data_IF_768171763983
#
_entry.id   IF_768171763983
#
_cell.length_a   1.000
_cell.length_b   1.000
_cell.length_c   1.000
_cell.angle_alpha   90.00
_cell.angle_beta   90.00
_cell.angle_gamma   90.00
#
_symmetry.space_group_name_H-M   'P 1'
#
loop_
_entity.id
_entity.type
_entity.pdbx_description
1 polymer ?
#
# COMPACT_ATOMS: atom_id res chain seq x y z
N UNK A 1 7.31 -5.23 2.90
CA UNK A 1 6.10 -4.02 3.02
C UNK A 1 5.55 -3.62 4.05
N UNK A 2 5.94 -4.02 5.72
CA UNK A 2 5.20 -3.14 6.63
C UNK A 2 6.51 -2.45 6.88
N UNK A 3 7.50 -2.76 6.61
CA UNK A 3 9.04 -1.90 6.59
C UNK A 3 9.18 -0.53 5.49
N UNK A 4 8.67 -1.02 4.68
CA UNK A 4 8.39 0.08 3.16
C UNK A 4 7.57 1.46 3.57
N UNK A 5 6.39 1.10 3.88
CA UNK A 5 5.33 1.54 4.04
C UNK A 5 5.41 2.37 5.51
N UNK A 6 6.42 1.87 6.56
CA UNK A 6 6.36 2.27 7.41
C UNK A 6 7.82 4.03 7.75
N UNK A 7 8.42 3.28 6.31
CA UNK A 7 9.44 4.03 5.96
C UNK A 7 8.67 5.54 5.11
N UNK A 8 7.56 5.78 4.45
CA UNK A 8 7.08 6.35 3.69
C UNK A 8 6.25 7.22 4.83
N UNK A 9 5.52 6.66 5.68
CA UNK A 9 5.09 7.06 6.17
C UNK A 9 5.57 8.55 7.46
N UNK A 10 6.79 7.91 7.67
CA UNK A 10 8.21 8.40 8.64
C UNK A 10 8.42 9.59 7.83
N UNK A 11 8.07 9.76 6.38
CA UNK A 11 8.43 11.12 5.97
C UNK A 11 7.41 11.81 5.14
N UNK A 12 6.22 11.22 5.88
CA UNK A 12 5.04 11.94 5.78
C UNK A 12 3.96 11.65 4.67
N UNK A 13 4.46 10.60 3.92
CA UNK A 13 3.94 10.23 2.30
C UNK A 13 2.91 9.49 2.71
N UNK A 14 1.71 9.89 2.19
CA UNK A 14 0.30 8.15 1.88
C UNK A 14 0.40 7.87 0.59
N UNK A 15 0.39 6.83 0.88
CA UNK A 15 0.45 6.20 -0.64
C UNK A 15 -0.78 6.23 -1.05
N UNK A 16 -1.80 5.61 -0.40
CA UNK A 16 -3.51 5.27 -1.32
C UNK A 16 -3.71 4.89 -1.93
N UNK A 17 -2.64 4.25 -2.81
CA UNK A 17 -3.06 2.75 -3.87
C UNK A 17 -2.30 1.79 -3.74
N UNK A 18 -2.63 1.50 -2.62
CA UNK A 18 -1.72 -0.08 -2.25
C UNK A 18 -2.80 -1.33 -3.07
N UNK A 19 -2.70 -1.57 -4.41
CA UNK A 19 -3.87 -2.14 -4.59
C UNK A 19 -3.43 -3.71 -5.45
N UNK A 20 -2.26 -3.50 -5.42
CA UNK A 20 -1.53 -4.75 -6.53
C UNK A 20 -0.55 -6.11 -5.60
N UNK A 21 -0.04 -7.26 -5.87
CA UNK A 21 0.97 -7.88 -6.02
C UNK A 21 2.22 -7.19 -6.71
N UNK A 22 1.47 -6.22 -7.99
CA UNK A 22 2.33 -5.31 -8.63
C UNK A 22 3.22 -4.36 -8.70
N UNK A 23 2.42 -3.59 -7.45
CA UNK A 23 3.46 -2.80 -6.67
C UNK A 23 4.25 -3.06 -5.95
N UNK A 24 4.60 -4.13 -5.76
CA UNK A 24 5.95 -5.20 -5.19
C UNK A 24 6.45 -5.45 -6.26
N UNK A 25 7.37 -5.01 -6.76
CA UNK A 25 8.08 -5.77 -8.03
C UNK A 25 8.80 -6.54 -7.74
N UNK A 26 9.27 -7.75 -7.60
CA UNK A 26 9.93 -9.13 -7.56
C UNK A 26 11.50 -8.38 -8.06
N UNK A 27 12.29 -8.24 -7.70
CA UNK A 27 13.69 -8.27 -8.20
C UNK A 27 14.33 -9.51 -9.10
N UNK A 28 13.63 -9.77 -10.24
CA UNK A 28 14.29 -11.10 -10.84
C UNK A 28 15.78 -11.18 -10.91
N UNK A 29 16.44 -10.45 -10.59
CA UNK A 29 18.26 -10.39 -11.27
C UNK A 29 18.83 -9.88 -10.19
N UNK A 30 18.33 -10.17 -8.34
CA UNK A 30 19.17 -10.34 -7.81
C UNK A 30 20.21 -8.51 -7.25
N UNK A 31 20.34 -7.77 -8.34
CA UNK A 31 21.09 -6.50 -8.33
C UNK A 31 20.95 -6.06 -7.42
N UNK A 32 22.47 -6.16 -6.65
CA UNK A 32 22.66 -5.56 -5.14
C UNK A 32 22.99 -4.09 -5.04
N UNK A 33 21.91 -3.13 -5.19
CA UNK A 33 22.42 -1.73 -4.82
C UNK A 33 21.22 -1.31 -4.12
N UNK A 34 21.90 -1.85 -2.63
CA UNK A 34 21.42 -1.10 -1.10
C UNK A 34 22.98 -1.57 -0.91
N UNK A 35 23.97 -1.27 -1.36
CA UNK A 35 24.90 -1.92 -0.74
C UNK A 35 25.24 0.00 -0.23
N UNK A 36 25.56 -0.37 1.29
CA UNK A 36 25.93 0.44 2.44
C UNK A 36 25.97 -0.32 3.64
N UNK A 37 24.90 -1.05 3.99
CA UNK A 37 24.92 -1.27 5.00
C UNK A 37 24.59 -2.73 5.57
N UNK A 38 24.72 -3.95 4.62
CA UNK A 38 24.04 -4.99 4.59
C UNK A 38 25.17 -6.28 4.08
N UNK A 39 26.45 -6.03 4.02
CA UNK A 39 27.21 -7.15 3.58
C UNK A 39 27.47 -8.31 4.16
N UNK A 40 26.92 -8.07 5.85
CA UNK A 40 27.18 -9.62 6.57
C UNK A 40 25.82 -10.66 6.41
N UNK A 41 25.17 -9.97 5.26
CA UNK A 41 23.48 -10.73 5.63
C UNK A 41 23.34 -11.15 4.13
N UNK A 42 24.10 -11.02 3.05
CA UNK A 42 23.63 -11.89 1.88
C UNK A 42 23.89 -13.53 1.74
N UNK A 43 24.98 -13.74 2.35
CA UNK A 43 24.82 -15.22 2.98
C UNK A 43 23.46 -15.93 2.89
N UNK A 44 23.18 -15.37 3.98
CA UNK A 44 21.49 -15.23 4.65
C UNK A 44 20.23 -15.20 3.61
N UNK A 45 20.16 -14.24 3.16
CA UNK A 45 19.35 -14.10 1.48
C UNK A 45 19.16 -15.36 0.56
N UNK A 46 20.87 -15.37 0.11
CA UNK A 46 20.84 -16.52 -0.97
C UNK A 46 20.53 -18.18 -0.32
N UNK A 47 20.64 -18.34 0.59
CA UNK A 47 20.06 -19.44 1.23
C UNK A 47 18.35 -19.62 1.50
N UNK A 48 18.39 -18.35 1.83
CA UNK A 48 16.45 -18.38 2.19
C UNK A 48 16.17 -18.22 0.67
N UNK A 49 16.47 -17.94 -0.59
CA UNK A 49 15.64 -17.51 -1.60
C UNK A 49 14.48 -16.43 -1.47
N UNK A 50 15.25 -15.52 -0.26
CA UNK A 50 14.21 -14.13 0.01
C UNK A 50 14.32 -13.26 -1.16
N UNK A 51 12.79 -12.83 -1.20
CA UNK A 51 12.51 -12.29 -2.52
C UNK A 51 12.35 -10.64 -2.18
N UNK A 52 12.82 -9.76 -2.73
CA UNK A 52 12.49 -8.25 -2.05
C UNK A 52 11.34 -7.38 -2.91
N UNK A 53 10.86 -6.83 -2.17
CA UNK A 53 9.69 -6.49 -2.53
C UNK A 53 9.77 -4.62 -2.53
N UNK A 54 9.78 -4.29 -3.21
CA UNK A 54 9.82 -2.64 -3.83
C UNK A 54 8.62 -2.12 -3.39
N UNK A 55 8.53 -1.36 -3.04
CA UNK A 55 6.94 -0.41 -3.56
C UNK A 55 7.26 0.25 -4.32
N UNK A 56 6.40 0.28 -5.58
CA UNK A 56 6.32 1.18 -6.46
C UNK A 56 4.73 1.77 -6.67
N UNK A 57 4.31 2.54 -7.61
CA UNK A 57 3.22 3.97 -8.21
C UNK A 57 2.80 4.66 -6.76
N UNK A 58 3.72 5.78 -7.20
CA UNK A 58 2.92 6.90 -6.17
C UNK A 58 2.33 7.77 -6.82
N UNK A 59 1.81 7.46 -7.78
CA UNK A 59 0.51 8.55 -8.90
C UNK A 59 -0.53 9.14 -8.02
N UNK A 60 -1.13 8.62 -7.09
CA UNK A 60 -2.21 8.84 -6.16
C UNK A 60 -1.48 9.19 -4.69
N UNK A 61 0.07 8.80 -4.51
CA UNK A 61 0.77 9.28 -3.45
C UNK A 61 0.43 10.74 -3.27
N UNK A 62 0.46 11.29 -1.80
CA UNK A 62 0.32 12.77 -1.44
C UNK A 62 1.39 12.96 -0.01
N UNK A 63 1.73 13.82 0.17
CA UNK A 63 2.47 14.63 1.02
C UNK A 63 1.69 15.32 2.21
N UNK A 64 1.44 14.91 3.61
CA UNK A 64 0.34 14.90 4.53
C UNK A 64 1.05 16.27 5.18
N UNK A 65 0.74 17.37 5.18
CA UNK A 65 0.98 19.14 5.37
C UNK A 65 1.26 18.26 6.73
N UNK A 66 2.64 19.11 7.73
CA UNK A 66 2.72 19.20 9.28
C UNK A 66 1.81 19.43 9.91
N UNK A 67 0.60 20.30 9.83
CA UNK A 67 -0.49 20.57 10.78
C UNK A 67 -1.55 19.85 10.10
N UNK A 68 -1.78 19.14 9.45
CA UNK A 68 -2.89 18.08 8.59
C UNK A 68 -2.54 16.74 9.02
N UNK A 69 -4.00 16.63 9.85
CA UNK A 69 -4.34 14.59 9.84
C UNK A 69 -4.71 13.95 9.01
N UNK A 70 -5.29 14.58 7.99
CA UNK A 70 -5.84 13.54 6.90
C UNK A 70 -5.59 14.27 4.89
N UNK A 71 -5.42 14.18 3.99
CA UNK A 71 -5.59 14.86 3.19
C UNK A 71 -6.87 14.49 1.83
N UNK A 72 -7.54 15.65 1.88
CA UNK A 72 -8.69 16.01 1.59
C UNK A 72 -8.68 15.23 -0.08
N UNK A 73 -9.41 14.89 -0.72
CA UNK A 73 -9.56 14.67 -2.33
C UNK A 73 -10.89 14.42 -2.97
N UNK A 74 -11.36 15.25 -3.83
CA UNK A 74 -11.91 15.19 -4.79
C UNK A 74 -12.33 14.14 -5.28
N UNK A 75 -13.67 12.96 -5.27
CA UNK A 75 -14.02 11.74 -6.36
C UNK A 75 -12.80 10.68 -5.79
N UNK A 76 -13.93 9.98 -5.94
CA UNK A 76 -13.03 8.29 -5.62
C UNK A 76 -11.57 7.87 -6.42
N UNK A 77 -10.69 7.20 -5.60
CA UNK A 77 -9.55 6.71 -6.46
C UNK A 77 -9.33 5.69 -5.85
N UNK A 78 -8.07 4.81 -6.60
CA UNK A 78 -7.68 3.66 -5.94
C UNK A 78 -8.84 2.72 -6.10
N UNK A 79 -8.34 1.16 -5.80
CA UNK A 79 -9.18 -0.20 -5.88
C UNK A 79 -9.91 -0.33 -5.48
N UNK A 80 -11.12 -0.65 -4.44
CA UNK A 80 -12.49 -0.36 -3.93
C UNK A 80 -11.81 -1.67 -3.42
N UNK A 81 -11.40 -2.74 -3.28
CA UNK A 81 -11.00 -3.96 -2.41
C UNK A 81 -10.43 -3.83 -1.39
N UNK A 82 -9.19 -3.06 -1.95
CA UNK A 82 -8.28 -2.59 -0.96
C UNK A 82 -8.50 -1.22 -0.09
N UNK A 83 -9.41 -0.75 -0.23
CA UNK A 83 -9.56 0.69 0.21
C UNK A 83 -10.24 0.41 1.83
N UNK A 84 -9.72 1.46 2.60
CA UNK A 84 -10.40 1.44 4.22
C UNK A 84 -11.93 2.07 4.10
N UNK A 85 -12.69 1.75 5.05
CA UNK A 85 -14.00 1.87 5.10
C UNK A 85 -14.34 3.86 5.16
N UNK A 86 -13.65 4.35 6.18
CA UNK A 86 -13.53 5.45 5.95
C UNK A 86 -13.02 6.35 4.89
N UNK A 87 -12.47 5.78 4.13
CA UNK A 87 -12.14 6.54 2.89
C UNK A 87 -13.60 6.72 2.12
N UNK A 88 -14.81 6.33 2.58
CA UNK A 88 -16.13 5.99 1.72
C UNK A 88 -16.76 7.16 2.41
N UNK A 89 -16.32 8.48 3.19
CA UNK A 89 -17.85 8.97 3.41
C UNK A 89 -18.73 9.69 2.47
N UNK A 90 -19.94 9.38 3.09
CA UNK A 90 -21.21 9.44 3.00
C UNK A 90 -21.58 10.48 3.05
N UNK A 91 -20.97 11.56 3.26
CA UNK A 91 -21.73 13.18 3.98
C UNK A 91 -22.73 13.58 2.80
N UNK A 92 -23.90 14.18 3.15
CA UNK A 92 -25.74 14.31 2.83
C UNK A 92 -25.11 16.05 1.74
N UNK A 93 -24.02 15.93 2.02
CA UNK A 93 -24.14 17.78 1.29
C UNK A 93 -22.99 17.21 -0.14
N UNK A 94 -23.12 16.76 -0.79
CA UNK A 94 -22.55 17.34 -2.32
C UNK A 94 -20.95 17.31 -2.65
N UNK A 95 -20.17 17.25 -1.70
CA UNK A 95 -18.99 16.62 -1.83
C UNK A 95 -18.11 15.58 -1.40
N UNK A 96 -18.22 14.59 -2.19
CA UNK A 96 -17.80 13.00 -2.25
C UNK A 96 -16.04 13.27 -2.14
N UNK A 97 -15.71 13.95 -0.33
CA UNK A 97 -14.28 13.87 -0.36
C UNK A 97 -13.37 12.67 0.36
N UNK A 98 -12.44 12.23 -0.22
CA UNK A 98 -12.18 10.93 0.42
C UNK A 98 -11.15 11.65 1.46
N UNK A 99 -11.17 10.77 2.24
CA UNK A 99 -9.80 11.54 3.50
C UNK A 99 -8.85 10.95 3.46
N UNK A 100 -7.48 10.86 3.06
CA UNK A 100 -6.62 10.31 3.02
C UNK A 100 -5.72 10.37 4.05
N UNK A 101 -5.40 9.58 4.65
CA UNK A 101 -4.94 9.51 5.90
C UNK A 101 -3.71 8.00 5.88
N UNK A 102 -2.37 8.28 7.42
CA UNK A 102 -1.69 6.58 7.19
C UNK A 102 -2.48 5.61 7.46
N UNK A 103 -3.11 5.64 8.44
CA UNK A 103 -4.08 4.77 8.34
C UNK A 103 -4.95 3.81 7.39
N UNK A 104 -5.57 4.36 6.09
CA UNK A 104 -5.72 4.13 4.83
C UNK A 104 -4.69 3.40 4.14
N UNK A 105 -3.70 3.47 4.23
CA UNK A 105 -2.17 2.62 3.83
C UNK A 105 -2.54 1.31 4.81
N UNK A 106 -2.33 1.50 5.79
CA UNK A 106 -1.97 0.17 6.91
C UNK A 106 -3.06 -0.87 6.67
N UNK A 107 -4.82 -0.14 6.19
CA UNK A 107 -5.87 -0.99 5.94
C UNK A 107 -5.53 -1.97 4.83
N UNK A 108 -5.53 -1.01 3.89
CA UNK A 108 -4.80 -2.03 2.32
C UNK A 108 -3.61 -2.85 2.62
N UNK A 109 -2.52 -2.41 3.48
CA UNK A 109 -1.88 -3.40 3.88
C UNK A 109 -2.12 -4.63 4.10
N UNK A 110 -3.56 -4.57 5.37
CA UNK A 110 -3.50 -5.31 5.78
C UNK A 110 -4.61 -6.96 4.72
N UNK A 111 -5.21 -6.08 3.57
CA UNK A 111 -5.91 -6.70 2.83
C UNK A 111 -4.48 -6.94 1.86
N UNK A 112 -3.55 -7.10 1.81
CA UNK A 112 -2.79 -7.26 0.79
C UNK A 112 -2.04 -8.44 1.33
N UNK A 113 -2.06 -8.32 2.81
CA UNK A 113 -1.15 -9.61 3.13
C UNK A 113 -2.10 -10.67 3.75
N UNK A 114 -3.61 -10.66 4.07
CA UNK A 114 -4.27 -11.49 4.17
C UNK A 114 -4.81 -12.17 2.56
N UNK A 115 -4.32 -11.37 1.09
CA UNK A 115 -4.35 -12.00 0.17
C UNK A 115 -3.34 -12.87 -0.21
N UNK A 116 -1.71 -12.68 0.32
CA UNK A 116 -1.03 -13.56 0.48
C UNK A 116 -0.63 -14.58 0.97
N UNK A 117 -1.67 -14.74 1.97
CA UNK A 117 -1.76 -15.72 2.87
C UNK A 117 -3.16 -16.63 2.32
N UNK A 118 -3.97 -16.40 1.65
CA UNK A 118 -5.28 -17.35 1.81
C UNK A 118 -5.80 -17.13 -0.06
N UNK A 119 -4.51 -16.37 -0.67
CA UNK A 119 -4.63 -16.30 -2.17
C UNK A 119 -6.00 -15.38 -2.97
N UNK A 120 -6.55 -14.87 -1.89
CA UNK A 120 -7.58 -13.75 -2.60
C UNK A 120 -7.88 -12.57 -1.16
N UNK A 121 -8.17 -11.85 -1.83
CA UNK A 121 -8.15 -10.74 -0.49
C UNK A 121 -9.82 -10.99 0.18
N UNK A 122 -9.99 -10.59 1.35
CA UNK A 122 -10.73 -10.93 2.54
C UNK A 122 -12.33 -10.69 1.61
N UNK A 123 -12.80 -9.47 1.24
CA UNK A 123 -14.13 -9.11 0.08
C UNK A 123 -14.40 -9.78 -1.19
N UNK A 124 -13.33 -10.48 -1.96
CA UNK A 124 -13.52 -10.59 -2.88
C UNK A 124 -14.89 -11.24 -3.60
N UNK A 125 -15.60 -12.07 -2.87
CA UNK A 125 -16.77 -12.81 -3.00
C UNK A 125 -17.83 -11.55 -3.28
N UNK A 126 -17.70 -10.35 -2.59
CA UNK A 126 -19.03 -9.29 -2.81
C UNK A 126 -19.02 -9.12 -4.08
N UNK A 127 -17.78 -8.67 -5.25
CA UNK A 127 -17.77 -8.50 -6.09
C UNK A 127 -17.61 -9.21 -7.56
N UNK A 128 -18.23 -11.08 -7.09
CA UNK A 128 -18.15 -11.67 -8.25
C UNK A 128 -19.76 -11.66 -8.14
N UNK A 129 -20.51 -11.38 -8.40
CA UNK A 129 -21.87 -11.85 -7.96
C UNK A 129 -22.90 -10.42 -8.42
N UNK A 130 -22.37 -9.38 -9.33
CA UNK A 130 -22.93 -8.82 -10.41
C UNK A 130 -22.80 -9.19 -11.74
N UNK A 131 -22.81 -10.19 -12.08
CA UNK A 131 -23.75 -10.88 -13.54
C UNK A 131 -24.99 -11.06 -13.90
#
# INVERSE_FOLDING_TARGET
MVAAVRFIHAQKIVHFDLNKPGNFVRNPNGSHRISLVLLQVEELFSTFKMQFVKLSDFGLARVLEPNKTHISRHGHCGTVLYMAPEAFHQGEQYESSMKMRPETDIWSLGIILYAMIYGKPPHAHLYTHRG
#
